data_IF_664509148499
#
_entry.id   IF_664509148499
#
_cell.length_a   1.000
_cell.length_b   1.000
_cell.length_c   1.000
_cell.angle_alpha   90.00
_cell.angle_beta   90.00
_cell.angle_gamma   90.00
#
_symmetry.space_group_name_H-M   'P 1'
#
loop_
_entity.id
_entity.type
_entity.pdbx_description
1 polymer ?
#
# COMPACT_ATOMS: atom_id res chain seq x y z
N UNK A 1 -47.09 26.64 20.48
CA UNK A 1 -48.54 26.24 21.32
C UNK A 1 -49.18 25.12 21.75
N UNK A 2 -49.18 24.01 20.80
CA UNK A 2 -49.16 22.67 21.01
C UNK A 2 -48.40 22.03 21.70
N UNK A 3 -46.89 22.19 22.23
CA UNK A 3 -45.71 21.77 22.77
C UNK A 3 -46.22 22.24 24.35
N UNK A 4 -46.69 22.94 25.09
CA UNK A 4 -47.24 23.15 26.11
C UNK A 4 -48.07 23.34 26.59
N UNK A 5 -48.88 22.74 25.86
CA UNK A 5 -50.88 22.37 26.16
C UNK A 5 -50.65 20.77 26.93
N UNK A 6 -49.85 20.17 26.46
CA UNK A 6 -50.09 18.45 27.04
C UNK A 6 -49.24 18.62 27.81
N UNK A 7 -47.98 19.38 28.59
CA UNK A 7 -47.99 19.14 29.73
C UNK A 7 -48.65 20.13 30.97
N UNK A 8 -48.95 20.84 30.66
CA UNK A 8 -50.60 21.72 31.53
C UNK A 8 -51.45 20.98 31.63
N UNK A 9 -52.13 20.18 30.94
CA UNK A 9 -52.91 18.99 30.43
C UNK A 9 -52.01 17.74 31.45
N UNK A 10 -51.71 17.64 31.46
CA UNK A 10 -51.04 16.35 32.69
C UNK A 10 -50.88 17.14 33.80
N UNK A 11 -50.74 18.29 34.57
CA UNK A 11 -50.67 18.60 35.81
C UNK A 11 -51.81 18.96 36.05
N UNK A 12 -53.09 19.34 35.44
CA UNK A 12 -54.16 19.63 35.41
C UNK A 12 -55.04 18.44 36.63
N UNK A 13 -54.93 17.05 35.29
CA UNK A 13 -55.47 16.00 35.96
C UNK A 13 -54.85 15.16 36.86
N UNK A 14 -53.26 15.82 37.07
CA UNK A 14 -52.69 15.09 38.38
C UNK A 14 -53.06 15.93 39.48
N UNK A 15 -53.35 17.31 39.30
CA UNK A 15 -53.71 17.94 40.62
C UNK A 15 -55.40 17.40 40.97
N UNK A 16 -56.31 17.17 39.63
CA UNK A 16 -57.46 17.53 40.21
C UNK A 16 -57.61 15.53 40.82
N UNK A 17 -56.79 14.45 40.39
CA UNK A 17 -56.46 13.62 40.88
C UNK A 17 -55.96 13.23 42.65
N UNK A 18 -55.33 13.79 42.57
CA UNK A 18 -54.58 14.55 43.85
C UNK A 18 -55.50 14.80 44.83
N UNK A 19 -56.24 16.05 44.23
CA UNK A 19 -57.40 16.29 45.60
C UNK A 19 -58.51 15.91 45.30
N UNK A 20 -59.22 14.74 44.65
CA UNK A 20 -60.07 13.38 44.58
C UNK A 20 -59.79 12.28 45.86
N UNK A 21 -58.19 12.16 45.63
CA UNK A 21 -58.06 11.12 46.48
C UNK A 21 -57.67 11.80 47.79
N UNK A 22 -57.37 12.70 47.92
CA UNK A 22 -57.40 13.70 49.38
C UNK A 22 -58.46 13.57 50.00
N UNK A 23 -59.74 13.75 49.41
CA UNK A 23 -61.39 13.88 49.56
C UNK A 23 -61.60 12.87 50.22
N UNK A 24 -60.67 11.56 49.33
CA UNK A 24 -61.34 9.97 49.73
C UNK A 24 -60.96 9.61 50.76
N UNK A 25 -59.69 9.79 51.44
CA UNK A 25 -58.97 9.18 52.35
C UNK A 25 -58.90 10.03 53.69
N UNK A 26 -60.21 10.93 53.84
CA UNK A 26 -59.92 11.69 55.04
C UNK A 26 -59.27 12.17 55.67
N UNK A 27 -57.75 12.64 54.96
CA UNK A 27 -56.61 12.87 55.67
C UNK A 27 -56.79 14.43 56.28
N UNK A 28 -56.32 14.57 57.82
CA UNK A 28 -56.02 16.26 58.16
C UNK A 28 -54.81 16.95 57.40
N UNK A 29 -55.92 18.02 57.50
CA UNK A 29 -55.49 19.13 56.12
C UNK A 29 -53.66 19.46 55.98
N UNK A 30 -53.00 19.20 57.19
CA UNK A 30 -51.56 19.75 57.20
C UNK A 30 -51.16 18.31 56.76
N UNK A 31 -51.44 17.03 56.96
CA UNK A 31 -51.02 15.92 56.07
C UNK A 31 -51.73 15.73 54.49
N UNK A 32 -52.63 16.29 54.52
CA UNK A 32 -52.90 16.34 52.92
C UNK A 32 -52.06 17.21 52.30
N UNK A 33 -51.65 18.10 52.83
CA UNK A 33 -51.01 19.55 51.80
C UNK A 33 -49.40 19.18 51.68
N UNK A 34 -48.77 17.98 52.39
CA UNK A 34 -47.30 17.94 52.43
C UNK A 34 -47.64 16.57 51.49
N UNK A 35 -48.40 15.63 51.32
CA UNK A 35 -48.61 14.42 50.72
C UNK A 35 -48.89 15.00 49.04
N UNK A 36 -49.84 15.87 48.98
CA UNK A 36 -50.01 16.56 47.76
C UNK A 36 -48.88 16.89 47.37
N UNK A 37 -47.94 17.87 47.80
CA UNK A 37 -46.64 18.64 47.52
C UNK A 37 -45.79 17.74 47.15
N UNK A 38 -46.30 16.96 47.78
CA UNK A 38 -44.96 15.76 47.50
C UNK A 38 -45.00 14.85 46.13
N UNK A 39 -46.39 14.35 46.26
CA UNK A 39 -46.90 13.83 44.65
C UNK A 39 -46.70 14.69 43.43
N UNK A 40 -46.75 16.07 43.60
CA UNK A 40 -46.66 16.78 42.52
C UNK A 40 -45.06 16.91 42.03
N UNK A 41 -44.58 17.11 43.18
CA UNK A 41 -42.88 17.57 42.59
C UNK A 41 -42.33 15.90 42.22
N UNK A 42 -43.19 14.60 42.31
CA UNK A 42 -42.96 13.69 41.67
C UNK A 42 -43.56 13.24 40.62
N UNK A 43 -44.53 13.95 40.30
CA UNK A 43 -45.29 14.11 38.89
C UNK A 43 -44.39 15.50 38.25
N UNK A 44 -44.08 16.18 38.34
CA UNK A 44 -43.49 17.50 37.89
C UNK A 44 -41.91 16.84 37.69
N UNK A 45 -41.09 16.05 38.32
CA UNK A 45 -39.84 15.17 37.67
C UNK A 45 -40.18 14.59 36.86
N UNK A 46 -41.24 13.46 36.82
CA UNK A 46 -41.30 12.45 35.82
C UNK A 46 -41.46 12.92 34.87
N UNK A 47 -42.41 14.23 34.62
CA UNK A 47 -42.77 14.96 32.97
C UNK A 47 -41.60 15.30 32.70
N UNK A 48 -41.15 16.30 33.57
CA UNK A 48 -39.69 16.61 33.07
C UNK A 48 -38.57 15.72 32.30
N UNK A 49 -38.70 14.65 33.04
CA UNK A 49 -38.04 13.48 32.86
C UNK A 49 -38.42 12.71 31.07
N UNK A 50 -39.46 12.86 31.06
CA UNK A 50 -40.18 12.29 29.99
C UNK A 50 -40.50 13.31 28.98
N UNK A 51 -40.26 14.45 29.24
CA UNK A 51 -40.04 15.83 28.07
C UNK A 51 -38.70 15.52 27.99
N UNK A 52 -37.53 15.58 28.83
CA UNK A 52 -36.17 15.38 28.75
C UNK A 52 -35.15 14.40 27.79
N UNK A 53 -36.39 13.21 27.54
CA UNK A 53 -35.95 11.80 27.02
C UNK A 53 -36.18 12.33 25.60
N UNK A 54 -35.21 12.71 24.96
CA UNK A 54 -35.58 12.72 23.56
C UNK A 54 -35.53 11.14 23.01
N UNK A 55 -36.51 10.93 22.48
CA UNK A 55 -36.75 9.42 21.63
C UNK A 55 -35.53 10.18 20.95
N UNK A 56 -34.69 8.44 21.01
CA UNK A 56 -33.61 8.29 19.93
C UNK A 56 -34.38 7.43 19.24
N UNK A 57 -35.70 8.33 18.32
CA UNK A 57 -35.77 8.45 17.37
C UNK A 57 -34.65 8.57 16.23
N UNK A 58 -34.11 7.50 15.53
CA UNK A 58 -33.31 8.05 13.90
C UNK A 58 -34.57 8.47 13.66
N UNK A 59 -34.77 9.78 13.65
CA UNK A 59 -35.44 10.81 12.94
C UNK A 59 -34.57 10.37 11.66
N UNK A 60 -35.08 9.38 10.37
CA UNK A 60 -34.96 9.99 9.09
C UNK A 60 -34.84 11.30 9.11
N UNK A 61 -33.86 12.14 9.20
CA UNK A 61 -33.62 13.66 8.77
C UNK A 61 -33.20 13.55 7.01
N UNK A 62 -34.23 13.77 6.61
CA UNK A 62 -34.01 14.02 5.40
C UNK A 62 -32.51 14.69 5.28
N UNK A 63 -31.66 14.30 5.04
CA UNK A 63 -30.25 14.99 5.02
C UNK A 63 -30.61 16.61 4.12
N UNK A 64 -30.43 16.99 4.69
CA UNK A 64 -31.22 18.18 3.81
C UNK A 64 -30.27 18.64 2.91
N UNK A 65 -30.91 19.23 1.91
CA UNK A 65 -30.39 19.32 0.74
C UNK A 65 -29.26 19.76 0.45
N UNK A 66 -28.34 19.01 0.40
CA UNK A 66 -26.96 19.28 -0.43
C UNK A 66 -25.86 20.27 0.62
N UNK A 67 -25.82 19.41 1.90
CA UNK A 67 -24.85 20.52 3.16
C UNK A 67 -23.83 19.26 2.93
N UNK A 68 -23.98 18.51 2.82
CA UNK A 68 -22.71 17.21 2.60
C UNK A 68 -22.57 16.93 1.32
N UNK A 69 -22.88 17.18 0.04
CA UNK A 69 -22.94 16.56 -0.90
C UNK A 69 -24.16 15.58 -1.15
N UNK A 70 -24.96 15.58 -2.20
CA UNK A 70 -26.11 14.33 -2.51
C UNK A 70 -25.56 13.49 -3.62
N UNK A 71 -26.33 12.28 -3.22
CA UNK A 71 -25.89 11.35 -4.17
C UNK A 71 -27.18 10.77 -4.82
N UNK A 72 -26.96 10.37 -6.27
CA UNK A 72 -27.75 9.81 -6.29
C UNK A 72 -27.70 8.99 -8.09
N UNK A 73 -28.54 7.95 -8.58
CA UNK A 73 -28.11 7.19 -9.38
C UNK A 73 -28.18 8.30 -10.72
N UNK A 74 -27.08 8.23 -11.45
CA UNK A 74 -26.80 8.56 -12.63
C UNK A 74 -28.38 8.23 -13.61
N UNK A 75 -28.86 9.76 -14.29
CA UNK A 75 -29.68 9.25 -15.20
C UNK A 75 -29.27 8.93 -16.63
N UNK A 76 -29.81 8.35 -17.63
CA UNK A 76 -28.95 7.82 -18.47
C UNK A 76 -28.38 8.81 -19.42
N UNK A 77 -28.79 10.25 -19.68
CA UNK A 77 -28.25 11.03 -20.06
C UNK A 77 -27.09 11.95 -19.46
N UNK A 78 -26.97 11.28 -18.30
CA UNK A 78 -25.58 12.22 -17.30
C UNK A 78 -24.41 11.08 -17.14
N UNK A 79 -25.13 9.83 -17.75
CA UNK A 79 -23.90 8.59 -18.18
C UNK A 79 -23.58 8.73 -18.99
N UNK A 80 -24.18 9.17 -20.16
CA UNK A 80 -23.79 9.36 -21.51
C UNK A 80 -22.43 11.13 -21.50
N UNK A 81 -22.94 11.72 -21.25
CA UNK A 81 -21.92 12.55 -20.85
C UNK A 81 -20.62 12.49 -19.24
N UNK A 82 -20.78 11.64 -18.55
CA UNK A 82 -19.68 11.28 -18.03
C UNK A 82 -18.47 10.28 -18.73
N UNK A 83 -19.31 8.98 -19.43
CA UNK A 83 -18.31 8.02 -19.89
C UNK A 83 -18.75 7.93 -21.20
N UNK A 84 -17.72 7.07 -21.78
CA UNK A 84 -17.77 7.13 -23.06
C UNK A 84 -18.36 5.48 -23.38
N UNK A 85 -19.10 5.63 -24.79
CA UNK A 85 -19.79 4.42 -25.19
C UNK A 85 -19.07 4.13 -26.14
N UNK A 86 -18.30 2.52 -26.27
CA UNK A 86 -17.35 2.40 -27.27
C UNK A 86 -18.09 0.74 -27.77
N UNK A 87 -18.61 1.26 -29.34
CA UNK A 87 -18.07 -0.32 -29.39
C UNK A 87 -17.17 -1.73 -29.58
N UNK A 88 -18.05 -2.71 -29.33
CA UNK A 88 -17.13 -4.06 -29.06
C UNK A 88 -16.22 -4.15 -30.62
N UNK A 89 -14.99 -4.15 -30.61
CA UNK A 89 -14.20 -3.93 -31.59
C UNK A 89 -13.50 -2.83 -32.13
N UNK A 90 -14.00 -1.77 -31.40
CA UNK A 90 -13.59 -0.28 -32.16
C UNK A 90 -12.32 0.17 -30.47
N UNK A 91 -12.03 -0.68 -29.66
CA UNK A 91 -11.65 -0.06 -28.67
C UNK A 91 -10.39 0.46 -28.84
N UNK A 92 -9.67 1.74 -29.21
CA UNK A 92 -9.05 2.75 -29.44
C UNK A 92 -8.03 3.47 -28.33
N UNK A 93 -8.66 3.54 -26.85
CA UNK A 93 -7.84 3.78 -26.09
C UNK A 93 -7.94 3.58 -24.22
N UNK A 94 -6.68 3.12 -24.14
CA UNK A 94 -6.83 2.73 -22.41
C UNK A 94 -8.03 3.52 -21.57
N UNK A 95 -8.66 2.72 -20.85
CA UNK A 95 -9.70 3.22 -20.18
C UNK A 95 -10.29 2.18 -18.91
N UNK A 96 -10.56 2.94 -18.27
CA UNK A 96 -11.54 1.56 -17.25
C UNK A 96 -13.01 1.23 -17.27
N UNK A 97 -13.42 0.22 -17.56
CA UNK A 97 -14.53 -0.04 -18.03
C UNK A 97 -15.60 0.10 -16.35
N UNK A 98 -16.81 0.87 -16.70
CA UNK A 98 -17.79 0.92 -16.17
C UNK A 98 -18.97 -0.02 -16.21
N UNK A 99 -19.17 -0.55 -17.48
CA UNK A 99 -20.75 -1.12 -17.69
C UNK A 99 -20.10 -2.02 -18.87
N UNK A 100 -21.35 -2.96 -19.43
CA UNK A 100 -20.81 -3.20 -20.92
C UNK A 100 -22.33 -3.68 -20.95
N UNK A 101 -22.53 -3.75 -22.64
CA UNK A 101 -23.90 -4.38 -22.87
C UNK A 101 -23.49 -5.49 -23.83
N UNK A 102 -24.11 -6.13 -24.74
CA UNK A 102 -24.03 -7.29 -25.76
C UNK A 102 -23.19 -6.95 -26.68
N UNK A 103 -23.03 -5.28 -27.22
CA UNK A 103 -22.67 -5.04 -28.09
C UNK A 103 -21.13 -4.02 -27.72
N UNK A 104 -21.73 -3.07 -26.90
CA UNK A 104 -20.97 -1.51 -26.34
C UNK A 104 -20.34 -2.40 -25.01
N UNK A 105 -19.07 -1.46 -24.54
CA UNK A 105 -18.22 -0.93 -23.73
C UNK A 105 -19.28 0.15 -22.83
N UNK A 106 -19.28 0.78 -22.19
CA UNK A 106 -18.82 1.96 -21.25
C UNK A 106 -17.68 2.06 -20.33
N UNK A 107 -16.97 3.02 -20.84
CA UNK A 107 -15.81 2.97 -20.23
C UNK A 107 -15.64 4.45 -19.82
N UNK A 108 -14.69 4.55 -18.81
CA UNK A 108 -14.29 5.52 -18.06
C UNK A 108 -12.33 5.99 -18.19
N UNK A 109 -12.43 7.27 -19.36
CA UNK A 109 -11.41 7.51 -19.88
C UNK A 109 -10.57 8.83 -18.93
N UNK A 110 -11.30 9.14 -17.71
CA UNK A 110 -10.47 10.10 -16.92
C UNK A 110 -9.37 9.63 -16.15
N UNK A 111 -8.79 10.56 -15.39
CA UNK A 111 -7.78 9.59 -15.04
C UNK A 111 -8.24 9.42 -13.21
N UNK A 112 -9.02 8.84 -12.69
CA UNK A 112 -9.56 9.02 -11.47
C UNK A 112 -9.28 7.34 -11.11
N UNK A 113 -8.88 7.09 -10.14
CA UNK A 113 -8.65 5.95 -9.33
C UNK A 113 -9.88 5.85 -8.49
N UNK A 114 -10.36 3.98 -8.62
CA UNK A 114 -11.42 3.12 -8.37
C UNK A 114 -11.69 2.38 -7.08
N UNK A 115 -12.37 2.71 -6.03
CA UNK A 115 -12.47 1.74 -5.06
C UNK A 115 -13.61 0.92 -5.16
N UNK A 116 -13.38 -0.15 -5.16
CA UNK A 116 -14.73 -1.18 -4.73
C UNK A 116 -14.95 -1.72 -3.41
N UNK A 117 -16.09 -1.72 -2.86
CA UNK A 117 -16.06 -2.31 -1.41
C UNK A 117 -17.43 -3.20 -1.89
N UNK A 118 -17.15 -4.28 -1.75
CA UNK A 118 -18.19 -5.19 -1.94
C UNK A 118 -18.40 -6.63 -1.13
N UNK A 119 -18.97 -7.37 -0.53
CA UNK A 119 -18.63 -8.65 0.17
C UNK A 119 -18.17 -9.94 -0.65
N UNK A 120 -17.40 -10.47 -0.21
CA UNK A 120 -16.56 -12.08 -0.81
C UNK A 120 -17.82 -12.71 -1.36
N UNK A 121 -17.40 -12.62 -2.90
CA UNK A 121 -18.27 -13.86 -3.69
C UNK A 121 -19.50 -12.35 -4.49
N UNK A 122 -19.32 -11.69 -4.27
CA UNK A 122 -20.01 -10.58 -5.01
C UNK A 122 -19.60 -10.19 -6.20
N UNK A 123 -18.99 -11.13 -6.82
CA UNK A 123 -18.00 -10.81 -8.41
C UNK A 123 -17.09 -9.47 -8.63
N UNK A 124 -16.44 -9.34 -7.53
CA UNK A 124 -15.00 -8.08 -7.57
C UNK A 124 -14.77 -8.31 -9.12
N UNK A 125 -14.03 -9.69 -8.91
CA UNK A 125 -13.18 -9.68 -10.29
C UNK A 125 -13.55 -9.78 -11.39
N UNK A 126 -14.82 -10.51 -11.45
CA UNK A 126 -15.58 -11.05 -12.83
C UNK A 126 -16.23 -9.66 -13.27
N UNK A 127 -16.74 -8.83 -12.48
CA UNK A 127 -17.21 -7.27 -13.01
C UNK A 127 -16.64 -6.26 -13.79
N UNK A 128 -15.58 -6.35 -12.91
CA UNK A 128 -14.10 -4.79 -12.98
C UNK A 128 -13.48 -5.59 -13.66
N UNK A 129 -12.42 -6.13 -12.95
CA UNK A 129 -10.83 -6.52 -13.12
C UNK A 129 -11.19 -7.10 -14.34
N UNK A 130 -11.72 -8.36 -14.77
CA UNK A 130 -11.55 -9.38 -16.05
C UNK A 130 -11.72 -8.28 -17.01
N UNK A 131 -13.08 -7.64 -17.11
CA UNK A 131 -13.43 -7.04 -17.95
C UNK A 131 -13.26 -5.86 -18.38
N UNK A 132 -12.15 -5.10 -17.33
CA UNK A 132 -11.51 -4.05 -17.67
C UNK A 132 -9.87 -4.35 -18.15
N UNK A 133 -9.46 -5.24 -18.07
CA UNK A 133 -8.25 -5.97 -18.35
C UNK A 133 -7.91 -6.22 -19.84
N UNK A 134 -9.67 -7.01 -19.99
CA UNK A 134 -9.83 -7.60 -21.57
C UNK A 134 -10.20 -6.90 -22.82
N UNK A 135 -10.33 -5.22 -22.26
CA UNK A 135 -10.67 -4.40 -23.15
C UNK A 135 -9.19 -3.23 -23.28
N UNK A 136 -8.50 -3.46 -22.35
CA UNK A 136 -7.39 -2.91 -22.70
C UNK A 136 -6.27 -3.76 -23.40
N UNK A 137 -7.04 -5.22 -23.32
CA UNK A 137 -6.25 -6.52 -24.06
C UNK A 137 -6.54 -5.84 -26.08
N UNK A 138 -7.79 -5.69 -25.84
CA UNK A 138 -8.33 -5.32 -27.28
C UNK A 138 -7.79 -3.98 -27.96
N UNK A 139 -8.13 -2.63 -27.26
CA UNK A 139 -7.20 -1.42 -26.95
C UNK A 139 -5.57 -1.89 -27.96
N UNK A 140 -5.02 -2.78 -27.17
CA UNK A 140 -3.43 -3.04 -27.92
C UNK A 140 -3.39 -3.43 -29.02
N UNK A 141 -4.21 -4.59 -29.11
CA UNK A 141 -4.59 -5.28 -30.50
C UNK A 141 -4.89 -4.83 -31.41
N UNK A 142 -6.04 -3.59 -31.16
CA UNK A 142 -6.28 -2.75 -32.16
C UNK A 142 -5.94 -1.54 -32.56
N UNK A 143 -4.93 -1.44 -31.86
CA UNK A 143 -3.92 0.04 -32.07
C UNK A 143 -2.52 -0.28 -32.30
N UNK A 144 -2.00 -1.75 -32.51
CA UNK A 144 -0.66 -2.09 -33.05
C UNK A 144 -0.22 -1.48 -34.20
N UNK A 145 1.10 -0.89 -33.91
CA UNK A 145 1.72 -0.02 -35.00
C UNK A 145 2.59 -1.64 -36.02
N UNK A 146 3.60 -1.25 -36.70
CA UNK A 146 4.11 -2.04 -37.79
C UNK A 146 5.37 -3.10 -36.65
N UNK A 147 5.72 -3.02 -35.50
CA UNK A 147 6.22 -3.69 -34.67
C UNK A 147 5.79 -4.29 -33.67
N UNK A 148 4.45 -4.26 -33.70
CA UNK A 148 3.48 -5.10 -33.10
C UNK A 148 2.92 -4.46 -31.48
N UNK A 149 3.52 -3.39 -31.57
CA UNK A 149 3.51 -2.54 -30.05
C UNK A 149 2.29 -1.69 -30.47
N UNK A 150 1.15 -2.01 -29.59
CA UNK A 150 -0.15 -1.21 -29.28
C UNK A 150 -0.34 -0.30 -28.14
N UNK A 151 -1.35 0.63 -27.93
CA UNK A 151 -1.54 1.79 -27.03
C UNK A 151 -2.46 1.37 -25.72
N UNK A 152 -2.51 -0.22 -25.45
CA UNK A 152 -3.30 -0.55 -24.36
C UNK A 152 -2.22 -0.05 -22.93
N UNK A 153 -2.86 -0.05 -22.24
CA UNK A 153 -2.37 0.27 -20.51
C UNK A 153 -1.09 -0.56 -19.71
N UNK A 154 -0.06 -0.59 -19.66
CA UNK A 154 0.57 -1.45 -19.05
C UNK A 154 -0.21 -1.99 -17.46
N UNK A 155 -0.37 -3.09 -16.64
CA UNK A 155 -0.78 -3.66 -15.71
C UNK A 155 0.13 -4.22 -14.87
N UNK A 156 -0.26 -3.78 -13.55
CA UNK A 156 0.17 -4.52 -12.39
C UNK A 156 -1.00 -5.07 -11.79
N UNK A 157 -0.66 -6.59 -11.34
CA UNK A 157 -2.13 -7.14 -11.26
C UNK A 157 -1.47 -8.01 -9.66
N UNK A 158 -2.23 -7.14 -8.76
CA UNK A 158 -2.24 -8.14 -7.25
C UNK A 158 -2.80 -8.80 -7.39
N UNK A 159 -3.16 -10.26 -6.91
CA UNK A 159 -3.99 -11.14 -6.05
C UNK A 159 -3.52 -11.85 -5.66
N UNK A 160 -4.09 -12.37 -4.43
CA UNK A 160 -3.81 -13.83 -3.40
C UNK A 160 -3.62 -14.97 -4.05
N UNK A 161 -4.77 -14.88 -5.32
CA UNK A 161 -5.38 -16.30 -5.62
C UNK A 161 -4.36 -16.22 -7.54
N UNK A 162 -3.98 -17.18 -7.77
CA UNK A 162 -3.64 -17.24 -9.66
C UNK A 162 -4.98 -16.89 -10.37
N UNK A 163 -6.11 -16.42 -10.17
CA UNK A 163 -7.28 -16.88 -10.57
C UNK A 163 -7.42 -15.58 -12.03
N UNK A 164 -6.70 -14.64 -11.38
CA UNK A 164 -6.47 -13.45 -12.52
C UNK A 164 -5.38 -14.14 -13.38
N UNK A 165 -4.35 -14.66 -13.02
CA UNK A 165 -3.29 -14.99 -14.39
C UNK A 165 -4.12 -15.83 -15.31
N UNK A 166 -4.88 -16.92 -14.74
CA UNK A 166 -5.13 -18.19 -15.42
C UNK A 166 -6.35 -18.11 -16.47
N UNK A 167 -7.04 -16.99 -15.86
CA UNK A 167 -8.15 -16.78 -16.81
C UNK A 167 -7.62 -15.36 -17.91
N UNK A 168 -6.80 -14.35 -17.38
CA UNK A 168 -6.28 -13.55 -18.68
C UNK A 168 -5.30 -13.45 -18.97
N UNK A 169 -4.44 -14.30 -19.01
CA UNK A 169 -2.99 -14.37 -19.18
C UNK A 169 -2.87 -14.67 -20.82
N UNK A 170 -3.81 -15.84 -21.06
CA UNK A 170 -3.24 -16.29 -22.35
C UNK A 170 -3.98 -15.39 -23.65
N UNK A 171 -5.36 -14.53 -23.14
CA UNK A 171 -6.08 -13.56 -23.64
C UNK A 171 -5.13 -12.29 -23.99
N UNK A 172 -4.29 -11.92 -22.89
CA UNK A 172 -3.62 -10.76 -22.96
C UNK A 172 -2.23 -11.47 -23.86
N UNK A 173 -1.95 -12.30 -24.00
CA UNK A 173 -0.54 -12.93 -24.97
C UNK A 173 -0.89 -12.65 -26.19
N UNK A 174 -1.89 -13.23 -26.64
CA UNK A 174 -2.72 -13.17 -28.30
C UNK A 174 -3.23 -11.49 -28.17
N UNK A 175 -3.26 -10.72 -27.43
CA UNK A 175 -2.97 -9.45 -28.20
C UNK A 175 -1.83 -8.80 -27.78
N UNK A 176 -0.33 -9.03 -27.30
CA UNK A 176 0.60 -8.46 -27.59
C UNK A 176 1.27 -7.70 -26.32
N UNK A 177 0.78 -8.43 -25.40
CA UNK A 177 1.47 -7.98 -23.96
C UNK A 177 2.57 -8.71 -23.77
N UNK A 178 3.55 -8.42 -23.25
CA UNK A 178 4.49 -8.89 -22.45
C UNK A 178 3.68 -9.94 -21.31
N UNK A 179 3.46 -10.76 -20.46
CA UNK A 179 3.23 -11.05 -19.39
C UNK A 179 4.06 -11.61 -18.67
N UNK A 180 4.42 -11.30 -17.56
CA UNK A 180 5.11 -11.95 -16.73
C UNK A 180 4.00 -12.49 -15.07
N UNK A 181 4.93 -13.23 -14.21
CA UNK A 181 4.38 -13.71 -13.35
C UNK A 181 5.32 -13.29 -12.19
N UNK A 182 4.90 -12.86 -11.19
CA UNK A 182 5.79 -13.07 -9.73
C UNK A 182 5.28 -13.68 -8.90
N UNK A 183 5.35 -14.79 -8.88
CA UNK A 183 4.79 -15.87 -8.07
C UNK A 183 5.13 -16.17 -6.63
N UNK A 184 5.20 -15.75 -5.66
CA UNK A 184 5.31 -15.28 -3.92
C UNK A 184 5.26 -17.06 -3.70
N UNK A 185 3.99 -17.74 -4.42
CA UNK A 185 3.45 -19.30 -4.11
C UNK A 185 4.18 -19.97 -4.10
N UNK A 186 4.68 -19.94 -6.05
CA UNK A 186 5.36 -21.42 -6.65
C UNK A 186 6.78 -20.39 -7.11
N UNK A 187 7.97 -20.09 -6.70
CA UNK A 187 9.03 -19.16 -7.15
C UNK A 187 9.75 -19.73 -7.97
N UNK A 188 9.60 -21.27 -8.67
CA UNK A 188 10.38 -22.08 -9.60
C UNK A 188 9.27 -21.51 -10.99
N UNK A 189 8.48 -21.11 -10.59
CA UNK A 189 7.60 -20.66 -12.10
C UNK A 189 7.43 -19.37 -12.20
N UNK A 190 8.09 -18.18 -11.44
CA UNK A 190 7.97 -16.96 -11.03
C UNK A 190 8.79 -16.57 -12.19
N UNK A 191 8.99 -15.04 -12.43
CA UNK A 191 10.30 -13.73 -13.04
C UNK A 191 10.84 -13.96 -11.82
N UNK A 192 12.00 -13.14 -12.45
CA UNK A 192 13.43 -12.55 -11.02
C UNK A 192 12.77 -11.31 -10.63
N UNK A 193 13.72 -11.19 -9.61
CA UNK A 193 13.44 -10.22 -8.58
C UNK A 193 14.67 -10.12 -7.87
N UNK A 194 15.72 -9.05 -8.34
CA UNK A 194 16.59 -8.81 -7.46
C UNK A 194 16.97 -7.29 -6.42
N UNK A 195 15.97 -7.41 -5.67
CA UNK A 195 16.04 -6.27 -4.80
C UNK A 195 17.40 -5.12 -4.86
N UNK A 196 18.62 -5.90 -4.89
CA UNK A 196 19.61 -4.74 -5.31
C UNK A 196 19.85 -4.30 -7.05
N UNK A 197 18.90 -4.97 -7.97
CA UNK A 197 19.25 -4.78 -9.10
C UNK A 197 19.33 -3.14 -9.56
N UNK A 198 18.51 -2.14 -9.47
CA UNK A 198 18.72 -0.65 -9.42
C UNK A 198 19.60 0.36 -8.70
N UNK A 199 20.58 -0.47 -7.63
CA UNK A 199 21.99 -0.32 -7.07
C UNK A 199 22.74 -0.48 -7.67
N UNK A 200 22.73 -1.61 -8.45
CA UNK A 200 23.55 -2.30 -9.29
C UNK A 200 23.79 -1.73 -10.99
N UNK A 201 22.68 -1.35 -11.39
CA UNK A 201 22.84 -0.85 -12.60
C UNK A 201 23.65 0.65 -12.27
N UNK A 202 23.08 1.63 -11.46
CA UNK A 202 23.55 2.95 -10.87
C UNK A 202 24.60 2.94 -11.32
N UNK A 203 25.46 1.93 -10.14
CA UNK A 203 26.75 1.82 -10.55
C UNK A 203 27.29 1.56 -11.05
N UNK A 204 26.66 0.90 -12.15
CA UNK A 204 28.05 0.05 -13.55
C UNK A 204 27.71 1.34 -14.51
N UNK A 205 26.81 1.81 -14.03
CA UNK A 205 26.60 3.38 -14.62
C UNK A 205 28.02 4.51 -14.21
N UNK A 206 27.58 4.20 -13.33
CA UNK A 206 28.27 5.46 -12.37
C UNK A 206 30.07 5.31 -12.85
N UNK A 207 30.29 3.36 -12.88
CA UNK A 207 32.01 3.42 -13.00
C UNK A 207 32.60 3.53 -14.38
N UNK A 208 31.29 3.41 -15.92
CA UNK A 208 31.43 3.75 -16.74
C UNK A 208 31.05 5.71 -17.51
N UNK A 209 30.52 5.77 -16.68
CA UNK A 209 30.44 7.17 -16.63
C UNK A 209 31.93 8.43 -16.87
N UNK A 210 32.17 9.41 -17.77
CA UNK A 210 33.26 10.29 -18.36
C UNK A 210 32.79 11.42 -17.51
N UNK A 211 31.57 11.92 -17.15
CA UNK A 211 31.14 13.59 -16.94
C UNK A 211 30.80 13.31 -15.36
N UNK A 212 31.83 13.88 -15.13
CA UNK A 212 31.88 13.96 -13.05
C UNK A 212 30.69 14.31 -12.74
N UNK A 213 29.69 15.35 -13.48
CA UNK A 213 28.24 15.73 -12.84
C UNK A 213 27.18 14.65 -12.82
N UNK A 214 27.13 14.04 -14.46
CA UNK A 214 26.53 12.51 -14.19
C UNK A 214 27.08 11.27 -13.71
N UNK A 215 28.04 11.25 -13.63
CA UNK A 215 28.56 10.09 -12.51
C UNK A 215 28.11 10.63 -11.16
N UNK A 216 27.99 11.86 -11.10
CA UNK A 216 27.73 12.37 -9.35
C UNK A 216 26.27 11.74 -9.32
N UNK A 217 25.23 12.23 -10.00
CA UNK A 217 24.10 11.66 -10.10
C UNK A 217 23.53 10.14 -9.90
N UNK A 218 24.70 9.14 -10.61
CA UNK A 218 24.17 7.49 -10.65
C UNK A 218 24.44 7.22 -9.23
N UNK A 219 25.63 7.98 -9.13
CA UNK A 219 25.76 7.69 -7.55
C UNK A 219 25.19 7.45 -6.59
N UNK A 220 24.44 9.07 -6.66
CA UNK A 220 23.51 9.40 -5.73
C UNK A 220 22.32 9.02 -5.98
N UNK A 221 21.88 8.25 -7.22
CA UNK A 221 20.48 7.53 -7.41
C UNK A 221 21.00 6.37 -6.18
N UNK A 222 22.08 5.69 -6.71
CA UNK A 222 22.51 4.25 -6.12
C UNK A 222 22.25 4.30 -4.60
N UNK A 223 22.97 4.93 -3.84
CA UNK A 223 22.99 5.73 -2.66
C UNK A 223 21.17 5.98 -2.41
N UNK A 224 20.66 6.33 -3.03
CA UNK A 224 19.16 6.63 -2.46
C UNK A 224 18.20 5.27 -2.50
N UNK A 225 18.74 4.59 -3.47
CA UNK A 225 17.99 3.28 -3.41
C UNK A 225 18.65 1.99 -2.27
N UNK A 226 19.83 2.24 -2.67
CA UNK A 226 20.32 1.50 -1.00
C UNK A 226 19.59 2.30 0.01
N UNK A 227 19.37 3.55 0.55
CA UNK A 227 18.45 3.79 1.35
C UNK A 227 16.98 3.31 1.67
N UNK A 228 16.63 3.22 0.96
CA UNK A 228 15.39 2.88 0.14
C UNK A 228 15.05 1.32 0.58
N UNK A 229 15.82 0.48 -0.01
CA UNK A 229 15.86 -1.08 0.22
C UNK A 229 16.05 -1.30 2.21
N UNK A 230 17.16 -0.37 2.61
CA UNK A 230 17.42 -0.20 4.06
C UNK A 230 16.35 -0.12 4.82
N UNK A 231 15.92 0.91 4.84
CA UNK A 231 13.99 1.25 5.48
C UNK A 231 12.95 0.47 5.08
N UNK A 232 12.88 0.04 4.27
CA UNK A 232 12.39 -0.89 3.95
C UNK A 232 12.12 -1.85 4.95
N UNK A 233 13.56 -2.57 4.56
CA UNK A 233 14.00 -4.34 5.10
C UNK A 233 13.53 -3.58 6.98
N UNK A 234 14.09 -2.55 7.53
CA UNK A 234 14.11 -2.52 9.06
C UNK A 234 12.84 -2.16 9.08
N UNK A 235 11.99 -1.55 8.39
CA UNK A 235 10.50 -0.91 8.21
C UNK A 235 10.45 0.42 9.43
N UNK A 236 9.58 1.04 8.99
CA UNK A 236 9.46 2.27 9.93
C UNK A 236 8.42 1.62 11.39
N UNK A 237 9.31 1.76 12.37
CA UNK A 237 9.00 2.13 13.50
C UNK A 237 7.98 2.92 14.43
N UNK A 238 7.46 3.39 13.64
CA UNK A 238 6.13 4.20 14.11
C UNK A 238 5.17 3.84 15.18
N UNK A 239 5.56 3.17 15.91
CA UNK A 239 5.13 2.76 17.33
C UNK A 239 5.37 3.93 18.37
N UNK A 240 4.37 4.79 18.65
CA UNK A 240 4.62 5.72 19.71
C UNK A 240 5.01 5.55 20.77
N UNK A 241 5.31 4.33 21.06
CA UNK A 241 5.92 3.48 22.51
C UNK A 241 7.04 3.04 22.21
N UNK A 242 7.79 2.84 21.20
CA UNK A 242 9.46 2.43 20.94
C UNK A 242 10.37 3.47 22.24
N UNK A 243 11.13 2.79 22.90
CA UNK A 243 11.65 3.82 23.90
C UNK A 243 13.20 4.59 22.77
N UNK A 244 13.56 5.44 23.05
CA UNK A 244 14.99 6.22 22.41
C UNK A 244 15.79 4.89 22.21
N UNK A 245 16.09 4.30 22.60
CA UNK A 245 17.10 3.18 22.73
C UNK A 245 16.66 2.83 21.58
N UNK A 246 15.53 1.67 21.07
CA UNK A 246 15.56 1.14 19.59
C UNK A 246 15.17 1.67 18.66
N UNK A 247 15.08 3.16 18.59
CA UNK A 247 14.91 3.93 17.68
C UNK A 247 16.16 3.98 17.18
N UNK A 248 17.32 4.33 17.74
CA UNK A 248 18.82 4.30 17.83
C UNK A 248 18.99 3.17 16.78
N UNK A 249 19.09 1.84 17.74
CA UNK A 249 19.37 0.82 16.82
C UNK A 249 19.04 1.00 15.59
N UNK A 250 17.91 0.75 15.24
CA UNK A 250 17.24 1.05 13.70
C UNK A 250 17.66 1.74 12.73
N UNK A 251 18.01 3.24 13.02
CA UNK A 251 18.91 4.11 12.28
C UNK A 251 20.42 3.36 11.93
N UNK A 252 20.42 3.29 13.35
CA UNK A 252 22.27 2.83 12.88
C UNK A 252 22.10 1.37 11.83
N UNK A 253 21.60 0.83 12.25
CA UNK A 253 20.95 -0.67 11.45
C UNK A 253 21.15 -0.33 9.88
N UNK A 254 19.93 0.79 9.90
CA UNK A 254 19.47 1.00 8.48
C UNK A 254 21.38 1.55 7.86
N UNK A 255 21.69 2.42 8.73
CA UNK A 255 22.96 2.67 7.87
C UNK A 255 23.96 1.70 7.91
N UNK A 256 24.10 0.85 8.20
CA UNK A 256 24.83 -0.62 8.08
C UNK A 256 24.22 -1.19 6.94
N UNK A 257 23.32 -1.25 6.67
CA UNK A 257 22.81 -2.28 5.51
C UNK A 257 22.56 -0.90 4.61
N UNK A 258 22.50 -0.34 4.50
CA UNK A 258 23.27 1.32 3.33
C UNK A 258 23.98 0.74 2.67
N UNK A 259 25.19 0.57 3.80
CA UNK A 259 26.75 0.67 3.37
C UNK A 259 27.17 -0.42 2.99
N UNK A 260 26.23 -1.78 3.48
CA UNK A 260 26.67 -3.38 2.82
C UNK A 260 26.00 -3.16 1.49
N UNK A 261 24.66 -2.84 1.39
CA UNK A 261 24.11 -2.71 -0.09
C UNK A 261 25.37 -2.23 -0.77
N UNK A 262 25.48 -0.77 -0.87
CA UNK A 262 26.83 -0.06 -1.47
C UNK A 262 28.11 -0.97 -1.59
N UNK A 263 28.24 -2.23 -0.68
CA UNK A 263 29.67 -2.47 -0.99
C UNK A 263 29.60 -3.35 -1.74
N UNK A 264 28.29 -4.13 -1.47
CA UNK A 264 27.94 -5.66 -2.72
C UNK A 264 27.94 -5.14 -3.87
N UNK A 265 26.95 -4.09 -4.31
CA UNK A 265 26.76 -3.56 -5.27
C UNK A 265 28.34 -3.12 -6.16
N UNK A 266 29.25 -2.47 -5.44
CA UNK A 266 30.22 -2.13 -5.80
C UNK A 266 31.40 -2.99 -6.15
N UNK A 267 31.40 -3.64 -5.28
CA UNK A 267 32.84 -4.58 -4.95
C UNK A 267 32.56 -6.38 -5.15
N UNK A 268 31.11 -6.75 -5.05
CA UNK A 268 30.88 -7.76 -5.28
C UNK A 268 30.80 -8.65 -6.77
N UNK A 269 31.32 -9.51 -6.98
CA UNK A 269 31.33 -10.19 -8.31
C UNK A 269 29.83 -10.58 -9.05
N UNK A 270 29.78 -10.69 -10.29
CA UNK A 270 28.55 -10.87 -10.99
C UNK A 270 28.05 -12.26 -10.11
N UNK A 271 26.19 -12.23 -10.06
CA UNK A 271 26.21 -13.61 -8.98
C UNK A 271 26.20 -13.76 -7.43
N UNK A 272 27.00 -12.32 -6.69
CA UNK A 272 26.82 -12.00 -5.42
C UNK A 272 26.18 -10.82 -5.10
N UNK A 273 25.85 -9.89 -5.94
CA UNK A 273 25.36 -9.14 -5.73
C UNK A 273 23.36 -8.74 -5.61
N UNK A 274 23.54 -9.48 -4.96
CA UNK A 274 21.74 -9.73 -4.06
C UNK A 274 22.01 -9.55 -2.88
N UNK A 275 21.14 -9.65 -2.21
CA UNK A 275 20.31 -9.15 -0.81
C UNK A 275 21.03 -9.93 0.00
N UNK A 276 20.95 -11.62 0.17
CA UNK A 276 21.51 -12.45 0.44
C UNK A 276 22.85 -12.37 0.89
N UNK A 277 23.79 -11.86 -0.02
CA UNK A 277 24.85 -11.41 -0.22
C UNK A 277 25.25 -10.38 1.30
N UNK A 278 24.08 -9.53 1.44
CA UNK A 278 24.42 -8.41 2.93
C UNK A 278 24.63 -9.26 3.82
N UNK A 279 23.44 -10.02 3.69
CA UNK A 279 23.36 -11.19 5.01
C UNK A 279 24.26 -11.63 5.45
N UNK A 280 24.81 -12.62 4.49
CA UNK A 280 26.30 -13.23 4.43
C UNK A 280 27.48 -12.70 5.01
N UNK A 281 27.80 -11.70 4.62
CA UNK A 281 28.49 -10.25 5.22
C UNK A 281 28.63 -10.15 6.43
N UNK A 282 27.01 -9.73 6.83
CA UNK A 282 26.63 -9.11 8.26
C UNK A 282 27.01 -10.64 9.27
N UNK A 283 26.37 -11.64 9.08
CA UNK A 283 26.83 -13.23 9.74
C UNK A 283 28.64 -13.00 9.05
N UNK A 284 29.10 -13.42 8.64
CA UNK A 284 31.05 -13.33 8.46
C UNK A 284 31.23 -12.22 9.58
N UNK A 285 30.53 -11.18 9.78
CA UNK A 285 31.26 -9.48 10.46
C UNK A 285 30.62 -10.31 12.19
N UNK A 286 29.43 -10.79 11.93
CA UNK A 286 28.97 -11.20 13.29
C UNK A 286 29.58 -12.24 14.58
N UNK A 287 30.79 -12.62 13.13
CA UNK A 287 31.78 -13.84 13.82
C UNK A 287 32.07 -15.34 14.93
N UNK A 288 31.51 -16.24 14.56
CA UNK A 288 31.47 -17.33 15.40
C UNK A 288 32.87 -18.21 15.69
N UNK A 289 33.59 -17.02 15.91
CA UNK A 289 34.68 -17.65 16.20
C UNK A 289 34.87 -17.30 17.31
N UNK A 290 35.13 -18.65 18.43
CA UNK A 290 35.75 -18.62 19.46
C UNK A 290 35.40 -17.57 20.60
N UNK A 291 34.32 -17.88 21.74
CA UNK A 291 33.52 -17.27 22.94
C UNK A 291 34.81 -16.47 23.83
N UNK A 292 36.12 -17.00 23.51
CA UNK A 292 37.19 -16.42 24.52
C UNK A 292 37.91 -15.39 23.85
N UNK A 293 38.14 -14.98 22.70
CA UNK A 293 38.25 -14.21 21.42
C UNK A 293 37.17 -13.27 21.21
N UNK A 294 36.04 -13.38 21.73
CA UNK A 294 35.07 -12.67 20.44
C UNK A 294 35.29 -11.32 20.25
N UNK A 295 35.46 -9.88 21.21
CA UNK A 295 34.89 -9.50 21.46
C UNK A 295 35.89 -8.16 20.99
N UNK A 296 36.86 -8.35 20.17
CA UNK A 296 37.89 -7.73 19.47
C UNK A 296 38.54 -8.39 18.19
N UNK A 297 37.87 -9.30 17.92
CA UNK A 297 38.13 -10.12 16.51
C UNK A 297 36.71 -9.28 15.85
N UNK A 298 36.09 -9.72 16.21
CA UNK A 298 34.69 -8.74 15.61
C UNK A 298 34.60 -6.99 15.04
N UNK A 299 35.32 -6.92 15.90
CA UNK A 299 35.82 -5.15 15.21
C UNK A 299 36.67 -5.42 14.54
N UNK A 300 37.99 -6.52 14.46
CA UNK A 300 39.36 -6.50 13.93
C UNK A 300 38.80 -6.76 12.13
N UNK A 301 37.42 -8.11 12.29
CA UNK A 301 37.23 -7.97 10.95
C UNK A 301 36.43 -7.18 10.05
N UNK A 302 35.56 -6.67 10.88
CA UNK A 302 35.00 -5.01 10.15
C UNK A 302 35.78 -4.18 9.47
N UNK A 303 36.99 -4.22 10.42
CA UNK A 303 38.08 -2.81 10.17
C UNK A 303 38.86 -3.39 8.98
N UNK A 304 39.28 -4.39 9.02
CA UNK A 304 40.14 -5.21 7.99
C UNK A 304 39.13 -4.94 6.51
N UNK A 305 38.06 -5.45 6.69
CA UNK A 305 37.15 -5.20 5.25
C UNK A 305 36.96 -4.08 5.00
N UNK A 306 37.02 -3.07 5.78
CA UNK A 306 36.83 -1.40 5.51
C UNK A 306 38.55 -0.96 4.76
N UNK A 307 39.75 -1.70 5.32
CA UNK A 307 40.55 -1.18 4.90
C UNK A 307 40.68 -1.60 3.25
N UNK A 308 40.42 -2.48 2.23
CA UNK A 308 40.39 -2.47 1.06
C UNK A 308 39.24 -1.49 0.43
N UNK A 309 38.37 -0.95 1.65
CA UNK A 309 37.32 -0.01 0.49
C UNK A 309 37.61 1.10 -0.22
N UNK A 310 37.70 1.97 -1.11
CA UNK A 310 38.19 3.31 -1.00
C UNK A 310 37.16 4.11 -0.83
N UNK A 311 35.73 3.51 -1.32
CA UNK A 311 34.32 4.86 -1.16
C UNK A 311 34.42 5.46 0.57
N UNK A 312 34.51 6.35 0.60
CA UNK A 312 34.28 7.37 2.03
C UNK A 312 33.30 7.16 2.16
N UNK A 313 31.89 7.21 1.88
CA UNK A 313 30.41 7.50 2.16
C UNK A 313 30.07 5.32 2.40
N UNK A 314 30.51 4.81 1.63
CA UNK A 314 30.95 3.39 2.48
C UNK A 314 31.07 3.14 3.54
N UNK A 315 32.29 3.88 3.84
CA UNK A 315 33.70 3.66 5.32
C UNK A 315 32.23 4.38 5.90
N UNK A 316 31.93 5.55 6.07
CA UNK A 316 31.06 6.65 6.69
C UNK A 316 29.41 5.76 7.45
N UNK A 317 28.93 5.13 6.08
CA UNK A 317 28.07 3.91 6.91
C UNK A 317 28.42 3.04 8.08
N UNK A 318 29.08 2.56 7.28
CA UNK A 318 29.58 1.25 8.63
C UNK A 318 30.31 1.91 9.31
N UNK A 319 31.06 2.62 9.42
CA UNK A 319 31.70 3.03 10.66
C UNK A 319 30.96 3.38 11.92
N UNK A 320 29.92 4.17 11.40
CA UNK A 320 28.96 4.34 12.62
C UNK A 320 28.70 3.54 13.22
N UNK A 321 28.32 1.87 12.98
CA UNK A 321 28.07 0.57 13.55
C UNK A 321 29.96 0.49 14.28
N UNK A 322 31.17 0.44 13.58
CA UNK A 322 32.12 -0.23 14.15
C UNK A 322 32.44 1.23 15.32
N UNK A 323 32.29 2.24 15.14
CA UNK A 323 32.69 3.29 15.97
C UNK A 323 32.00 3.20 17.48
N UNK A 324 31.00 2.34 17.49
CA UNK A 324 30.52 2.29 18.86
C UNK A 324 30.81 1.36 19.70
N UNK A 325 30.53 1.15 21.12
CA UNK A 325 31.12 -0.06 21.95
C UNK A 325 30.76 -1.44 21.21
N UNK A 326 31.70 -2.36 21.92
CA UNK A 326 30.72 -3.84 21.79
C UNK A 326 29.48 -4.23 22.02
N UNK A 327 28.85 -3.80 22.98
CA UNK A 327 27.20 -4.35 23.05
C UNK A 327 26.72 -3.98 22.19
N UNK A 328 26.95 -2.53 22.12
CA UNK A 328 26.43 -1.96 20.97
C UNK A 328 26.37 -1.66 19.39
N UNK A 329 27.73 -2.39 19.24
CA UNK A 329 27.68 -2.91 18.01
C UNK A 329 26.84 -4.36 17.87
N UNK A 330 27.01 -5.20 18.91
CA UNK A 330 26.33 -6.71 18.97
C UNK A 330 25.02 -6.55 18.82
N UNK A 331 24.09 -5.70 19.34
CA UNK A 331 22.95 -5.01 19.17
C UNK A 331 22.66 -4.26 17.74
N UNK A 332 23.01 -3.43 17.40
CA UNK A 332 22.70 -3.25 15.68
C UNK A 332 23.07 -4.46 14.98
N UNK A 333 24.32 -5.24 15.02
CA UNK A 333 24.08 -6.45 13.96
C UNK A 333 23.18 -7.32 14.02
N UNK A 334 23.08 -8.20 15.69
CA UNK A 334 21.65 -8.53 16.22
C UNK A 334 20.35 -8.15 15.09
N UNK A 335 20.02 -6.31 15.41
CA UNK A 335 18.92 -5.95 15.24
C UNK A 335 18.79 -6.29 13.66
N UNK A 336 19.56 -5.86 13.03
CA UNK A 336 20.27 -6.17 11.05
C UNK A 336 20.06 -7.34 10.84
N UNK A 337 20.45 -8.79 11.50
CA UNK A 337 20.29 -10.20 10.98
C UNK A 337 19.13 -10.70 11.03
N UNK A 338 18.69 -10.17 12.56
CA UNK A 338 16.77 -10.54 12.71
C UNK A 338 15.92 -9.68 11.37
N UNK A 339 15.97 -9.07 10.92
CA UNK A 339 15.11 -8.50 9.70
C UNK A 339 15.68 -8.80 8.12
N UNK A 340 17.02 -9.16 8.02
CA UNK A 340 17.70 -9.76 6.69
C UNK A 340 17.02 -11.57 6.55
N UNK A 341 17.36 -11.76 7.90
CA UNK A 341 17.04 -13.91 8.34
C UNK A 341 15.61 -14.05 7.30
N UNK A 342 14.72 -13.18 6.76
CA UNK A 342 13.37 -13.37 6.11
C UNK A 342 13.84 -13.43 4.65
N UNK A 343 14.81 -13.32 4.21
CA UNK A 343 15.36 -13.45 2.97
C UNK A 343 16.09 -14.54 2.66
N UNK A 344 16.56 -15.56 3.96
CA UNK A 344 17.17 -16.54 3.68
C UNK A 344 16.58 -17.71 3.97
N UNK A 345 15.74 -18.10 2.38
CA UNK A 345 15.12 -18.99 2.33
C UNK A 345 15.50 -19.77 0.97
N UNK A 346 15.80 -21.07 1.02
CA UNK A 346 15.95 -21.36 -0.67
C UNK A 346 15.20 -21.62 -1.46
N UNK A 347 14.21 -21.01 -1.61
CA UNK A 347 13.04 -21.43 -2.48
C UNK A 347 12.81 -19.34 -2.80
N UNK A 348 13.21 -18.53 -2.15
CA UNK A 348 13.63 -17.54 -2.78
C UNK A 348 14.10 -16.52 -3.30
N UNK A 349 15.63 -17.83 -2.74
CA UNK A 349 16.85 -17.46 -3.27
C UNK A 349 16.89 -17.83 -4.52
N UNK A 350 16.38 -18.69 -5.50
CA UNK A 350 15.98 -18.50 -6.86
C UNK A 350 15.13 -17.33 -7.46
N UNK A 351 14.47 -16.70 -6.41
CA UNK A 351 13.92 -15.75 -7.48
C UNK A 351 14.74 -14.17 -7.07
N UNK A 352 15.40 -14.09 -5.58
CA UNK A 352 16.06 -12.98 -5.60
C UNK A 352 17.63 -12.98 -5.61
N UNK A 353 18.32 -13.66 -6.05
CA UNK A 353 19.78 -14.23 -5.88
C UNK A 353 19.91 -14.26 -7.44
N UNK A 354 19.33 -13.17 -8.32
CA UNK A 354 19.44 -13.41 -9.87
C UNK A 354 20.46 -11.91 -10.41
N UNK A 355 21.41 -12.58 -11.46
CA UNK A 355 21.74 -11.38 -11.84
C UNK A 355 20.60 -10.46 -12.51
N UNK A 356 19.89 -11.17 -13.53
CA UNK A 356 18.87 -10.24 -14.23
C UNK A 356 17.93 -9.88 -13.69
N UNK A 357 17.00 -9.16 -13.72
CA UNK A 357 15.51 -8.33 -13.47
C UNK A 357 14.67 -8.62 -14.65
N UNK A 358 13.75 -9.23 -14.51
CA UNK A 358 12.63 -9.16 -15.47
C UNK A 358 11.71 -7.81 -15.62
N UNK A 359 11.84 -7.33 -14.47
CA UNK A 359 11.15 -6.45 -13.44
C UNK A 359 11.12 -5.13 -13.87
N UNK A 360 11.58 -4.21 -15.08
CA UNK A 360 12.27 -3.13 -15.27
C UNK A 360 11.16 -2.01 -15.80
N UNK A 361 11.07 -0.86 -15.06
CA UNK A 361 9.91 0.03 -15.26
C UNK A 361 10.24 0.47 -16.91
N UNK A 362 11.36 0.62 -17.31
CA UNK A 362 11.41 1.19 -18.75
C UNK A 362 10.66 0.12 -19.71
N UNK A 363 11.09 -0.96 -19.22
CA UNK A 363 10.43 -2.17 -20.67
C UNK A 363 8.91 -2.05 -20.03
N UNK A 364 8.89 -2.07 -19.56
CA UNK A 364 6.70 -2.05 -18.49
C UNK A 364 6.03 -0.89 -19.22
N UNK A 365 6.61 0.18 -19.08
CA UNK A 365 6.03 1.21 -20.13
C UNK A 365 6.47 1.43 -21.90
N UNK A 366 7.46 1.14 -22.34
CA UNK A 366 7.60 1.20 -23.57
C UNK A 366 6.73 -0.09 -24.14
N UNK A 367 6.61 -1.36 -23.90
CA UNK A 367 5.75 -2.07 -24.31
C UNK A 367 4.44 -2.74 -23.20
N UNK A 368 3.43 -2.85 -23.60
CA UNK A 368 2.47 -3.04 -23.18
C UNK A 368 2.74 -4.48 -22.56
N UNK A 369 2.54 -4.14 -21.27
CA UNK A 369 3.30 -5.18 -20.18
C UNK A 369 1.69 -5.71 -19.00
N UNK A 370 1.94 -6.87 -18.42
CA UNK A 370 1.22 -7.19 -17.54
C UNK A 370 1.65 -7.99 -16.85
N UNK A 371 1.78 -7.37 -15.06
CA UNK A 371 3.06 -7.60 -14.19
C UNK A 371 1.61 -8.58 -13.45
N UNK A 372 1.60 -10.22 -13.27
CA UNK A 372 0.76 -10.53 -12.03
C UNK A 372 1.37 -10.58 -11.14
N UNK A 373 1.19 -10.09 -9.89
CA UNK A 373 1.48 -10.69 -8.56
C UNK A 373 0.94 -11.37 -7.78
N UNK A 374 1.46 -12.91 -7.30
CA UNK A 374 0.50 -13.36 -6.34
C UNK A 374 1.23 -13.62 -4.68
N UNK A 375 0.53 -12.83 -3.98
CA UNK A 375 1.07 -12.84 -2.78
C UNK A 375 0.08 -13.75 -1.81
N UNK A 376 0.34 -14.95 -1.90
CA UNK A 376 -0.17 -15.87 -0.82
C UNK A 376 -0.78 -15.50 0.46
N UNK A 377 -2.10 -15.44 1.01
CA UNK A 377 -2.37 -15.31 2.21
C UNK A 377 -1.48 -16.20 3.42
N UNK A 378 -1.27 -17.26 3.32
CA UNK A 378 -0.98 -17.80 4.65
C UNK A 378 0.21 -17.75 4.70
N UNK A 379 1.20 -16.62 4.23
CA UNK A 379 2.73 -16.39 4.25
C UNK A 379 3.17 -15.21 4.09
N UNK A 380 2.94 -14.55 5.79
CA UNK A 380 3.57 -13.07 5.87
C UNK A 380 5.11 -12.70 5.42
N UNK A 381 5.44 -13.33 5.24
CA UNK A 381 7.13 -13.16 5.19
C UNK A 381 7.30 -13.38 3.56
N UNK A 382 6.44 -13.79 2.49
CA UNK A 382 6.68 -13.56 1.22
C UNK A 382 5.86 -12.20 0.37
N UNK A 383 5.26 -11.50 1.81
CA UNK A 383 4.13 -10.71 1.96
C UNK A 383 4.77 -9.20 1.79
N UNK A 384 6.33 -9.61 2.28
CA UNK A 384 7.26 -8.41 2.61
C UNK A 384 7.32 -8.54 0.91
N UNK A 385 8.05 -8.91 0.12
CA UNK A 385 8.54 -8.42 -1.18
C UNK A 385 7.52 -8.39 -1.99
N UNK A 386 6.26 -8.94 -2.18
CA UNK A 386 5.29 -7.70 -2.94
C UNK A 386 4.82 -6.56 -2.68
N UNK A 387 5.19 -6.25 -1.21
CA UNK A 387 5.22 -4.75 -1.22
C UNK A 387 6.54 -3.92 -1.31
N UNK A 388 7.39 -4.33 -1.17
CA UNK A 388 8.60 -3.97 -1.94
C UNK A 388 8.91 -3.91 -3.49
N UNK A 389 8.61 -4.61 -4.28
CA UNK A 389 8.17 -4.79 -5.56
C UNK A 389 7.32 -3.57 -5.80
N UNK A 390 6.00 -3.25 -5.33
CA UNK A 390 5.16 -2.21 -5.90
C UNK A 390 5.86 -1.19 -5.56
N UNK A 391 6.02 -1.03 -4.04
CA UNK A 391 6.75 0.28 -3.86
C UNK A 391 8.50 0.84 -5.06
N UNK A 392 8.92 -0.44 -4.98
CA UNK A 392 10.20 -0.14 -6.26
C UNK A 392 9.64 0.21 -7.32
N UNK A 393 8.83 -0.67 -8.28
CA UNK A 393 8.17 -0.07 -9.77
C UNK A 393 7.78 1.06 -9.17
N UNK A 394 6.82 1.56 -8.46
CA UNK A 394 5.95 2.65 -8.25
C UNK A 394 7.26 4.17 -8.16
N UNK A 395 8.12 3.92 -7.46
CA UNK A 395 9.26 4.69 -7.41
C UNK A 395 9.66 5.13 -8.70
N UNK A 396 10.36 3.68 -9.19
CA UNK A 396 10.93 3.95 -10.86
C UNK A 396 9.99 4.60 -12.09
N UNK A 397 8.60 4.08 -11.43
CA UNK A 397 7.66 4.78 -13.00
C UNK A 397 7.70 6.32 -12.34
N UNK A 398 7.70 6.40 -11.58
CA UNK A 398 8.00 7.92 -10.79
C UNK A 398 9.09 8.85 -11.59
N UNK A 399 10.31 8.04 -10.96
CA UNK A 399 11.42 9.14 -11.41
C UNK A 399 11.35 8.71 -13.06
N UNK A 400 10.69 8.04 -13.79
CA UNK A 400 10.81 7.47 -15.13
C UNK A 400 9.92 8.69 -15.99
N UNK A 401 8.92 9.37 -15.27
CA UNK A 401 7.82 10.05 -15.73
C UNK A 401 8.58 11.61 -15.22
N UNK A 402 9.54 11.55 -14.53
CA UNK A 402 9.96 13.21 -14.14
C UNK A 402 11.20 13.31 -15.68
N UNK A 403 11.77 12.43 -16.01
CA UNK A 403 12.61 12.31 -17.03
C UNK A 403 12.13 12.26 -18.56
N UNK A 404 11.26 11.90 -18.22
CA UNK A 404 10.11 12.43 -19.86
C UNK A 404 9.08 13.50 -19.56
N UNK A 405 9.28 14.48 -18.70
CA UNK A 405 8.35 15.54 -19.26
C UNK A 405 7.38 15.50 -17.97
N UNK A 406 7.03 14.92 -16.96
CA UNK A 406 6.27 14.59 -15.87
C UNK A 406 5.44 13.57 -16.04
N UNK A 407 5.13 12.57 -17.48
CA UNK A 407 4.22 11.92 -17.80
C UNK A 407 4.73 10.80 -18.29
N UNK A 408 4.34 9.69 -17.73
CA UNK A 408 4.67 8.21 -18.86
C UNK A 408 3.66 8.27 -20.23
N UNK A 409 4.75 7.90 -21.13
CA UNK A 409 4.40 7.82 -22.23
C UNK A 409 3.02 7.14 -22.68
N UNK A 410 2.88 5.25 -22.02
CA UNK A 410 2.09 5.15 -21.98
C UNK A 410 1.09 4.86 -20.37
N UNK A 411 0.16 4.84 -20.55
CA UNK A 411 -0.92 4.39 -18.96
C UNK A 411 -0.61 3.50 -18.48
N UNK A 412 -0.39 3.57 -17.23
CA UNK A 412 -0.77 2.35 -16.10
C UNK A 412 -1.25 2.12 -14.74
N UNK A 413 -2.00 0.85 -15.04
CA UNK A 413 -3.14 0.45 -14.23
C UNK A 413 -2.73 -0.39 -13.33
N UNK A 414 -2.89 -0.01 -11.67
CA UNK A 414 -2.66 -0.97 -10.77
C UNK A 414 -4.54 -1.68 -10.29
N UNK A 415 -4.11 -3.00 -10.52
CA UNK A 415 -5.76 -3.88 -9.83
C UNK A 415 -4.66 -4.23 -8.74
N UNK A 416 -5.51 -4.03 -7.15
CA UNK A 416 -5.24 -4.37 -5.62
C UNK A 416 -6.54 -5.00 -5.53
N UNK A 417 -6.44 -6.36 -5.82
CA UNK A 417 -7.65 -7.22 -5.21
C UNK A 417 -7.46 -7.61 -3.57
N UNK A 418 -8.20 -8.04 -3.10
CA UNK A 418 -8.10 -7.76 -1.70
C UNK A 418 -7.29 -7.08 -1.06
N UNK A 419 -7.26 -5.58 -1.20
CA UNK A 419 -6.36 -5.07 -0.60
C UNK A 419 -6.25 -4.88 0.75
N UNK A 420 -7.26 -5.13 1.36
CA UNK A 420 -7.14 -5.30 2.79
C UNK A 420 -6.12 -6.08 3.59
N UNK A 421 -5.90 -7.13 2.91
CA UNK A 421 -5.18 -8.49 3.32
C UNK A 421 -3.82 -8.50 2.51
N UNK A 422 -3.43 -7.26 2.32
CA UNK A 422 -2.17 -6.82 1.19
C UNK A 422 -1.43 -6.31 2.49
N UNK A 423 -0.19 -6.82 2.22
CA UNK A 423 1.06 -6.10 3.59
C UNK A 423 0.99 -4.89 3.32
N UNK A 424 0.93 -3.99 4.10
CA UNK A 424 1.28 -2.32 4.30
C UNK A 424 2.69 -1.86 3.35
N UNK A 425 2.39 -1.25 2.18
CA UNK A 425 3.20 -0.89 1.53
C UNK A 425 3.46 1.00 1.71
N UNK A 426 4.63 0.76 2.48
CA UNK A 426 5.44 1.58 3.36
C UNK A 426 5.76 3.08 2.20
N UNK A 427 4.32 4.02 2.80
CA UNK A 427 4.32 5.35 2.44
C UNK A 427 3.02 5.36 0.96
N UNK A 428 2.07 4.19 1.24
CA UNK A 428 1.31 4.00 0.04
C UNK A 428 0.32 4.96 -0.20
N UNK A 429 -0.08 6.15 0.45
CA UNK A 429 -0.49 7.38 0.03
C UNK A 429 0.24 8.13 -0.55
N UNK A 430 1.21 8.72 -0.03
CA UNK A 430 1.77 9.54 -1.06
C UNK A 430 2.23 9.03 -2.66
N UNK A 431 2.40 7.80 -2.63
CA UNK A 431 2.58 7.33 -4.06
C UNK A 431 1.44 7.17 -4.76
N UNK A 432 0.90 6.71 -4.39
CA UNK A 432 -0.78 7.01 -4.97
C UNK A 432 -1.21 8.03 -5.33
N UNK A 433 -0.90 9.33 -4.45
CA UNK A 433 -1.49 10.60 -4.76
C UNK A 433 -0.49 10.93 -6.18
N UNK A 434 0.62 10.34 -5.74
CA UNK A 434 1.82 10.80 -7.16
C UNK A 434 1.48 10.12 -8.68
N UNK A 435 1.22 9.23 -8.46
CA UNK A 435 1.24 8.33 -9.61
C UNK A 435 0.25 8.92 -10.58
N UNK A 436 -1.21 9.02 -10.37
CA UNK A 436 -2.38 9.99 -10.90
C UNK A 436 -1.46 11.18 -11.98
N UNK A 437 -1.11 11.80 -11.83
CA UNK A 437 -0.10 13.09 -12.66
C UNK A 437 0.68 12.47 -13.71
N UNK A 438 0.91 11.01 -13.37
CA UNK A 438 2.28 10.65 -14.36
C UNK A 438 1.11 9.55 -14.93
N UNK A 439 0.08 9.43 -15.26
CA UNK A 439 -0.78 8.30 -15.86
C UNK A 439 -0.92 6.90 -15.69
N UNK A 440 -0.83 7.04 -13.93
CA UNK A 440 -0.99 5.90 -13.34
C UNK A 440 -2.56 6.19 -12.80
N UNK A 441 -3.03 4.90 -12.30
CA UNK A 441 -4.76 4.46 -12.40
C UNK A 441 -4.99 3.18 -11.24
N UNK A 442 -5.79 3.55 -10.13
CA UNK A 442 -5.44 2.29 -9.33
C UNK A 442 -7.33 1.69 -9.56
N UNK A 443 -7.14 0.28 -9.02
CA UNK A 443 -7.92 -0.22 -8.91
C UNK A 443 -8.22 -0.86 -7.72
N UNK A 444 -8.86 -0.29 -6.80
CA UNK A 444 -9.28 -1.23 -5.63
C UNK A 444 -10.26 -1.88 -5.15
N UNK A 445 -9.77 -3.13 -4.49
CA UNK A 445 -11.15 -4.08 -3.95
C UNK A 445 -10.79 -4.58 -2.86
N UNK A 446 -12.24 -4.25 -2.10
CA UNK A 446 -11.45 -4.94 -0.74
C UNK A 446 -13.05 -5.28 -0.23
#
# INVERSE_FOLDING_TARGET
MKKLFRPLLVLVIGYALLTGFQLFLQIPMDWRLAVSKFLLAILATAVIELLNRQPLAVRDVKAGHGQHGDAHFMEPEEVKRVYQEVQQGHEAQPAMLVGASKSTWLVDTSDQSVLMVAPPGAGKSTSLYIPTITYNARVNLHTQDAQGIGQGASMVLVSVKDDLYTITSAELKKCGYRVLKLDLRNVFNSCHFNLLYRVNIEIDAWRKEQDAKQRAVHYATAERYAKVIASAIIGNTGSVNSGDSSEYFNETARGLITGLVLLVSQYGHDGERHIVSVFNLIVELAGADNPEKGNTVQKSRLAAMLEGVTDRRIKGYISTTTSADIRTTLNIVSSALSKLLKFVDAELEQLICTHDNDLDAEQFIERPTAIFLIAPDENETRHFLASLFVRFLTDDLIALAERQGGHCPRPFYYFLDEFGNFPAIPGVTSLFSAIRSRGGRILVAG
#
